data_IF_977285218508
#
_entry.id   IF_977285218508
#
_cell.length_a   1.000
_cell.length_b   1.000
_cell.length_c   1.000
_cell.angle_alpha   90.00
_cell.angle_beta   90.00
_cell.angle_gamma   90.00
#
_symmetry.space_group_name_H-M   'P 1'
#
loop_
_entity.id
_entity.type
_entity.pdbx_description
1 polymer ?
#
# COMPACT_ATOMS: atom_id res chain seq x y z
N UNK A 1 14.66 -17.75 10.38
CA UNK A 1 15.59 -17.47 10.03
C UNK A 1 16.81 -18.41 11.26
N UNK A 2 17.61 -19.33 10.94
CA UNK A 2 18.80 -19.68 11.41
C UNK A 2 20.15 -18.77 11.66
N UNK A 3 20.17 -18.20 10.96
CA UNK A 3 21.38 -17.23 10.80
C UNK A 3 21.22 -16.05 10.81
N UNK A 4 22.04 -14.90 11.35
CA UNK A 4 22.03 -13.49 11.14
C UNK A 4 21.83 -13.17 9.69
N UNK A 5 22.20 -13.42 8.94
CA UNK A 5 22.68 -12.98 7.61
C UNK A 5 21.55 -13.21 6.84
N UNK A 6 20.59 -14.85 6.93
CA UNK A 6 19.66 -14.76 6.30
C UNK A 6 18.50 -14.08 7.06
N UNK A 7 19.02 -13.63 8.64
CA UNK A 7 17.62 -12.61 9.02
C UNK A 7 18.19 -11.26 8.09
N UNK A 8 18.96 -10.80 8.16
CA UNK A 8 18.85 -9.39 7.20
C UNK A 8 18.71 -9.76 5.91
N UNK A 9 18.94 -10.47 5.02
CA UNK A 9 18.28 -10.52 4.13
C UNK A 9 17.02 -10.97 3.80
N UNK A 10 16.32 -11.61 4.95
CA UNK A 10 14.69 -12.07 5.07
C UNK A 10 14.03 -10.47 5.26
N UNK A 11 14.81 -9.74 6.72
CA UNK A 11 13.89 -8.83 6.87
C UNK A 11 13.75 -7.53 5.27
N UNK A 12 14.39 -7.64 4.30
CA UNK A 12 14.09 -6.68 3.17
C UNK A 12 13.22 -7.27 2.62
N UNK A 13 12.69 -8.45 2.53
CA UNK A 13 11.02 -8.88 1.96
C UNK A 13 9.91 -8.46 2.69
N UNK A 14 10.37 -8.16 4.04
CA UNK A 14 8.92 -8.44 5.28
C UNK A 14 9.24 -6.76 5.37
N UNK A 15 7.55 -6.23 4.74
CA UNK A 15 7.54 -4.73 4.42
C UNK A 15 6.06 -4.21 5.21
N UNK A 16 6.21 -3.37 6.03
CA UNK A 16 4.77 -2.90 6.75
C UNK A 16 3.92 -2.45 5.90
N UNK A 17 2.94 -2.92 6.16
CA UNK A 17 1.42 -2.44 5.11
C UNK A 17 0.75 -1.85 5.59
N UNK A 18 -0.08 -0.77 5.23
CA UNK A 18 -0.66 0.24 5.91
C UNK A 18 -2.47 0.21 4.43
N UNK A 19 -3.31 -0.24 5.32
CA UNK A 19 -4.68 -0.40 5.18
C UNK A 19 -5.31 1.17 5.15
N UNK A 20 -6.09 1.11 4.23
CA UNK A 20 -7.08 2.62 4.31
C UNK A 20 -7.72 3.00 5.16
N UNK A 21 -8.00 2.23 6.63
CA UNK A 21 -8.34 2.40 7.48
C UNK A 21 -6.65 2.97 8.58
N UNK A 22 -5.96 2.46 8.08
CA UNK A 22 -4.79 2.93 9.55
C UNK A 22 -3.92 4.41 8.77
N UNK A 23 -4.65 4.96 7.70
CA UNK A 23 -3.97 6.31 7.78
C UNK A 23 -5.16 7.32 8.47
N UNK A 24 -4.23 8.31 9.04
CA UNK A 24 -4.59 9.51 9.51
C UNK A 24 -4.30 10.70 8.96
N UNK A 25 -4.56 11.66 9.25
CA UNK A 25 -4.06 13.06 9.05
C UNK A 25 -3.23 13.48 9.48
N UNK A 26 -1.93 13.65 8.88
CA UNK A 26 -0.39 13.76 8.72
C UNK A 26 0.53 12.62 8.82
N UNK A 27 -0.45 11.33 9.72
CA UNK A 27 0.35 10.38 9.93
C UNK A 27 -0.25 8.89 9.46
N UNK A 28 -0.25 7.89 10.58
CA UNK A 28 -0.74 6.14 9.96
C UNK A 28 -1.19 5.73 11.83
N UNK A 29 -1.83 5.07 11.73
CA UNK A 29 -1.86 3.97 13.00
C UNK A 29 -1.29 2.62 12.57
N UNK A 30 -0.49 1.88 12.31
CA UNK A 30 0.26 0.75 11.71
C UNK A 30 -0.47 -0.51 12.73
N UNK A 31 -1.05 -0.95 11.95
CA UNK A 31 -1.41 -3.07 12.64
C UNK A 31 -0.83 -3.51 13.23
N UNK A 32 0.63 -3.28 13.04
CA UNK A 32 1.43 -4.43 12.72
C UNK A 32 1.59 -5.57 11.56
N UNK A 33 1.35 -5.41 10.46
CA UNK A 33 0.47 -5.97 9.49
C UNK A 33 1.63 -5.77 8.57
N UNK A 34 2.59 -6.66 8.11
CA UNK A 34 3.38 -6.90 7.24
C UNK A 34 2.74 -7.54 5.62
N UNK A 35 3.83 -7.46 5.00
CA UNK A 35 3.66 -7.66 3.15
C UNK A 35 5.03 -8.73 3.20
N UNK A 36 5.17 -9.90 2.66
CA UNK A 36 6.06 -10.57 1.98
C UNK A 36 6.43 -9.93 0.47
N UNK A 37 7.11 -8.85 -0.06
CA UNK A 37 7.06 -8.07 -1.07
C UNK A 37 8.53 -8.64 -1.52
N UNK A 38 7.63 -9.90 -2.06
CA UNK A 38 8.27 -11.10 -3.53
C UNK A 38 8.03 -10.07 -5.20
N UNK A 39 7.72 -9.22 -5.34
CA UNK A 39 7.80 -8.37 -6.20
C UNK A 39 8.25 -9.06 -7.74
N UNK A 40 7.90 -9.18 -8.51
CA UNK A 40 8.00 -10.08 -10.01
C UNK A 40 9.35 -9.15 -10.45
N UNK A 41 9.71 -7.82 -10.20
CA UNK A 41 10.51 -6.57 -10.58
C UNK A 41 11.23 -6.84 -10.16
N UNK A 42 11.71 -7.54 -9.21
CA UNK A 42 12.96 -7.56 -7.94
C UNK A 42 13.94 -9.15 -8.44
N UNK A 43 13.08 -10.07 -9.07
CA UNK A 43 13.64 -11.23 -9.50
C UNK A 43 14.19 -12.02 -8.70
N UNK A 44 13.49 -12.30 -7.43
CA UNK A 44 14.39 -13.00 -6.02
C UNK A 44 14.45 -14.74 -6.32
N UNK A 45 15.24 -14.91 -6.13
CA UNK A 45 15.60 -15.98 -5.80
C UNK A 45 15.45 -16.68 -4.37
N UNK A 46 14.29 -17.36 -4.09
CA UNK A 46 13.84 -17.84 -3.20
C UNK A 46 14.29 -18.84 -2.34
N UNK A 47 15.11 -19.62 -2.97
CA UNK A 47 16.29 -20.63 -2.42
C UNK A 47 17.00 -19.83 -1.88
N UNK A 48 17.50 -18.46 -1.49
CA UNK A 48 18.01 -17.32 -0.69
C UNK A 48 17.55 -17.23 0.74
N UNK A 49 16.17 -17.32 0.68
CA UNK A 49 15.15 -16.97 1.96
C UNK A 49 14.66 -18.38 2.42
N UNK A 50 15.20 -19.19 2.85
CA UNK A 50 14.78 -20.54 3.08
C UNK A 50 13.27 -20.23 3.85
N UNK A 51 13.45 -19.42 5.06
CA UNK A 51 12.58 -19.28 6.27
C UNK A 51 11.55 -18.47 5.37
N UNK A 52 11.40 -17.80 4.29
CA UNK A 52 10.23 -17.35 3.57
C UNK A 52 9.47 -18.44 2.67
N UNK A 53 10.26 -19.06 2.07
CA UNK A 53 9.92 -20.26 1.45
C UNK A 53 9.03 -20.91 2.12
N UNK A 54 9.97 -21.19 3.21
CA UNK A 54 8.88 -22.72 4.25
C UNK A 54 7.37 -21.90 4.76
N UNK A 55 7.38 -20.80 4.80
CA UNK A 55 6.53 -20.08 5.25
C UNK A 55 5.43 -19.92 4.35
N UNK A 56 5.75 -19.94 3.05
CA UNK A 56 4.95 -19.52 2.23
C UNK A 56 4.17 -20.87 1.34
N UNK A 57 5.23 -21.92 1.36
CA UNK A 57 4.63 -23.39 1.38
C UNK A 57 3.87 -23.53 2.57
N UNK A 58 4.17 -23.66 4.13
CA UNK A 58 3.52 -23.79 4.86
C UNK A 58 2.06 -22.74 4.74
N UNK A 59 2.23 -21.52 4.62
CA UNK A 59 0.84 -21.12 4.54
C UNK A 59 -0.21 -21.41 3.44
N UNK A 60 0.36 -21.83 2.22
CA UNK A 60 -0.23 -22.20 1.02
C UNK A 60 -0.63 -23.49 1.48
N UNK A 61 -0.03 -24.71 1.66
CA UNK A 61 -0.44 -25.93 2.95
C UNK A 61 -2.08 -25.78 3.26
N UNK A 62 -1.82 -24.78 4.26
CA UNK A 62 -2.89 -24.34 4.99
C UNK A 62 -4.41 -24.11 4.70
N UNK A 63 -3.94 -22.90 3.51
CA UNK A 63 -4.81 -22.23 2.35
C UNK A 63 -5.49 -23.38 1.46
N UNK A 64 -5.22 -24.79 1.77
CA UNK A 64 -6.11 -25.65 1.03
C UNK A 64 -7.75 -25.55 1.39
N UNK A 65 -8.35 -25.26 -0.17
CA UNK A 65 -9.88 -24.96 0.38
C UNK A 65 -10.70 -26.43 -0.28
N UNK A 66 -11.66 -26.98 0.28
CA UNK A 66 -12.62 -27.86 0.57
C UNK A 66 -13.49 -26.77 -0.98
N UNK A 67 -13.49 -27.25 -1.92
CA UNK A 67 -14.91 -26.79 -2.90
C UNK A 67 -15.88 -27.69 -3.42
N UNK A 68 -17.02 -27.91 -2.69
CA UNK A 68 -17.59 -29.25 -2.53
C UNK A 68 -16.80 -30.49 -2.56
N UNK A 69 -16.84 -31.37 -3.39
CA UNK A 69 -15.83 -32.58 -3.66
C UNK A 69 -14.19 -32.17 -3.86
N UNK A 70 -14.15 -31.23 -3.95
CA UNK A 70 -12.64 -30.76 -4.82
C UNK A 70 -12.27 -30.06 -3.66
N UNK A 71 -10.83 -30.39 -3.67
CA UNK A 71 -9.53 -28.95 -3.18
C UNK A 71 -9.31 -28.51 -3.99
N UNK A 72 -9.39 -27.46 -3.57
CA UNK A 72 -9.05 -26.08 -4.29
C UNK A 72 -7.52 -25.23 -3.96
N UNK A 73 -6.86 -25.41 -4.20
CA UNK A 73 -5.69 -25.00 -3.87
C UNK A 73 -5.36 -23.32 -4.90
N UNK A 74 -4.93 -22.44 -3.67
CA UNK A 74 -3.98 -21.13 -4.13
C UNK A 74 -3.52 -21.66 -5.43
N UNK A 75 -2.56 -20.01 -5.90
CA UNK A 75 -2.30 -20.56 -7.13
C UNK A 75 -0.08 -20.64 -6.69
N UNK A 76 -0.53 -19.93 -5.71
CA UNK A 76 0.99 -20.35 -5.00
C UNK A 76 1.27 -21.84 -4.44
N UNK A 77 0.43 -22.39 -4.23
CA UNK A 77 0.36 -23.87 -4.37
C UNK A 77 0.70 -24.84 -5.73
N UNK A 78 0.23 -24.11 -6.60
CA UNK A 78 0.23 -24.99 -7.97
C UNK A 78 1.71 -24.98 -8.22
N UNK A 79 2.78 -24.34 -8.47
CA UNK A 79 3.74 -24.33 -8.93
C UNK A 79 4.44 -24.95 -7.34
N UNK A 80 4.59 -25.03 -6.49
CA UNK A 80 5.01 -26.09 -5.39
C UNK A 80 4.66 -27.62 -5.84
N UNK A 81 3.28 -27.62 -6.13
CA UNK A 81 2.71 -28.91 -6.57
C UNK A 81 3.14 -29.40 -7.77
N UNK A 82 3.60 -28.59 -8.65
CA UNK A 82 4.00 -28.80 -9.87
C UNK A 82 5.38 -29.46 -9.78
N UNK A 83 6.15 -29.03 -8.95
CA UNK A 83 7.51 -29.59 -8.18
C UNK A 83 7.41 -30.79 -7.82
N UNK A 84 6.83 -30.67 -6.71
CA UNK A 84 6.21 -31.79 -6.22
C UNK A 84 6.25 -33.26 -7.02
N UNK A 85 4.87 -32.68 -8.25
CA UNK A 85 4.70 -33.90 -8.87
C UNK A 85 6.02 -34.54 -9.72
N UNK A 86 6.74 -33.40 -10.04
CA UNK A 86 7.88 -33.87 -11.24
C UNK A 86 8.56 -34.70 -10.03
N UNK A 87 9.02 -34.83 -9.10
CA UNK A 87 9.87 -35.48 -8.17
C UNK A 87 9.08 -36.60 -7.47
N UNK A 88 7.65 -36.96 -7.33
CA UNK A 88 6.98 -37.23 -6.84
C UNK A 88 5.70 -38.36 -7.76
N UNK A 89 5.82 -38.15 -8.47
CA UNK A 89 4.47 -38.96 -9.80
C UNK A 89 2.92 -38.46 -9.73
N UNK A 90 2.14 -38.51 -9.45
CA UNK A 90 0.73 -38.15 -10.01
C UNK A 90 0.16 -37.64 -8.63
N UNK A 91 0.65 -37.00 -7.59
CA UNK A 91 -0.41 -36.62 -6.64
C UNK A 91 0.73 -35.75 -5.65
N UNK A 92 0.24 -35.05 -4.82
CA UNK A 92 1.31 -34.62 -3.28
C UNK A 92 0.20 -35.13 -2.40
N UNK A 93 0.55 -35.26 -1.07
CA UNK A 93 -0.21 -35.71 0.17
C UNK A 93 -0.35 -34.38 1.03
N UNK A 94 -1.11 -33.80 1.29
CA UNK A 94 -1.10 -32.58 1.95
C UNK A 94 -2.26 -32.70 3.07
N UNK A 95 -2.36 -32.68 4.35
CA UNK A 95 -2.59 -32.95 5.75
C UNK A 95 -3.54 -34.29 4.93
N UNK A 96 -2.68 -35.43 5.15
CA UNK A 96 -3.31 -36.69 4.68
C UNK A 96 -4.68 -36.59 3.52
N UNK A 97 -4.70 -35.42 2.49
CA UNK A 97 -5.10 -35.86 1.29
C UNK A 97 -4.31 -35.92 0.03
N UNK A 98 -5.03 -36.38 -0.91
CA UNK A 98 -4.43 -36.53 -2.53
C UNK A 98 -4.68 -35.21 -2.48
N UNK A 99 -3.70 -34.56 -3.35
CA UNK A 99 -4.09 -33.60 -4.27
C UNK A 99 -3.74 -33.88 -5.87
N UNK A 100 -4.27 -34.05 -6.99
CA UNK A 100 -4.02 -34.15 -7.98
C UNK A 100 -4.08 -32.48 -9.06
N UNK A 101 -2.54 -32.45 -9.33
CA UNK A 101 -2.84 -31.06 -10.04
C UNK A 101 -3.08 -31.39 -11.61
N UNK A 102 -3.93 -30.24 -11.75
CA UNK A 102 -4.37 -29.68 -12.83
C UNK A 102 -6.26 -30.27 -12.50
N UNK A 103 -6.65 -30.32 -11.71
CA UNK A 103 -8.16 -29.64 -11.25
C UNK A 103 -8.06 -28.68 -10.83
N UNK A 104 -7.27 -28.35 -9.56
CA UNK A 104 -7.10 -26.92 -9.00
C UNK A 104 -6.83 -25.98 -9.14
N UNK A 105 -6.35 -25.68 -10.54
CA UNK A 105 -5.60 -24.22 -10.79
C UNK A 105 -6.72 -23.28 -11.20
N UNK A 106 -8.17 -23.96 -11.96
CA UNK A 106 -8.75 -22.87 -12.72
C UNK A 106 -9.51 -21.87 -12.13
N UNK A 107 -9.57 -21.68 -10.41
CA UNK A 107 -10.30 -20.76 -9.94
C UNK A 107 -9.43 -20.07 -8.72
N UNK A 108 -8.20 -20.11 -8.54
CA UNK A 108 -7.33 -19.31 -7.58
C UNK A 108 -7.00 -18.18 -7.83
N UNK A 109 -5.93 -18.02 -7.96
CA UNK A 109 -5.91 -16.29 -8.51
C UNK A 109 -5.74 -16.07 -10.17
N UNK A 110 -5.79 -14.73 -10.66
CA UNK A 110 -5.51 -14.43 -12.05
C UNK A 110 -4.51 -15.36 -12.34
N UNK A 111 -4.15 -16.45 -13.84
CA UNK A 111 -3.07 -16.83 -14.20
C UNK A 111 -2.46 -15.78 -14.50
N UNK A 112 -1.12 -15.68 -14.38
CA UNK A 112 0.19 -14.96 -14.35
C UNK A 112 1.21 -15.45 -15.42
N UNK A 113 2.77 -15.29 -15.48
CA UNK A 113 4.15 -15.60 -15.78
C UNK A 113 4.65 -15.43 -14.67
N UNK A 114 4.33 -15.09 -13.48
CA UNK A 114 4.95 -14.66 -11.70
C UNK A 114 5.15 -16.57 -11.14
N UNK A 115 6.28 -16.28 -11.04
CA UNK A 115 6.83 -17.54 -9.81
C UNK A 115 5.57 -17.67 -9.14
N UNK A 116 5.57 -19.00 -8.32
CA UNK A 116 4.45 -19.59 -6.79
C UNK A 116 4.86 -18.63 -6.02
N UNK A 117 6.26 -18.00 -5.82
CA UNK A 117 5.98 -17.00 -4.71
C UNK A 117 6.01 -15.50 -4.76
N UNK A 118 6.31 -15.02 -5.96
CA UNK A 118 5.76 -14.02 -6.52
C UNK A 118 4.23 -13.28 -6.38
N UNK A 119 4.45 -12.09 -6.28
CA UNK A 119 2.96 -11.27 -5.72
C UNK A 119 2.02 -11.68 -7.19
N UNK A 120 0.84 -11.15 -7.31
CA UNK A 120 0.44 -11.56 -8.50
C UNK A 120 0.59 -10.39 -9.21
N UNK A 121 0.46 -9.05 -8.97
CA UNK A 121 0.66 -7.70 -10.06
C UNK A 121 2.31 -7.15 -9.63
N UNK A 122 3.15 -7.27 -11.05
CA UNK A 122 4.41 -6.38 -11.87
C UNK A 122 4.18 -4.94 -11.03
N UNK A 123 4.88 -4.54 -9.78
CA UNK A 123 5.32 -3.33 -9.40
C UNK A 123 6.42 -2.55 -10.27
N UNK A 124 6.12 -1.84 -11.55
CA UNK A 124 7.35 -1.36 -12.15
C UNK A 124 7.88 -0.54 -10.70
N UNK A 125 7.23 0.72 -9.92
CA UNK A 125 7.97 1.78 -9.23
C UNK A 125 7.51 1.13 -7.58
N UNK A 126 8.26 -0.32 -7.26
CA UNK A 126 8.22 -0.56 -5.93
C UNK A 126 9.92 -0.02 -5.21
N UNK A 127 10.63 0.94 -6.04
CA UNK A 127 11.51 2.01 -5.55
C UNK A 127 10.68 2.83 -4.65
N UNK A 128 9.88 3.47 -5.11
CA UNK A 128 9.35 4.61 -4.48
C UNK A 128 8.44 4.37 -3.37
N UNK A 129 8.57 2.81 -2.84
CA UNK A 129 7.89 2.37 -1.56
C UNK A 129 8.56 2.99 -0.14
N UNK A 130 10.35 3.02 -0.57
CA UNK A 130 10.82 3.49 0.17
C UNK A 130 11.30 5.04 0.17
N UNK A 131 11.18 5.94 -0.75
CA UNK A 131 10.87 7.12 -0.06
C UNK A 131 9.86 7.54 0.82
N UNK A 132 10.06 9.09 1.19
CA UNK A 132 8.87 9.65 2.06
C UNK A 132 8.08 10.09 1.12
N UNK A 133 6.83 9.84 1.29
CA UNK A 133 5.18 9.90 0.57
C UNK A 133 4.26 10.34 1.45
N UNK A 134 3.24 10.22 0.79
CA UNK A 134 2.23 10.44 1.20
C UNK A 134 1.00 9.45 0.94
N UNK A 135 0.33 9.02 1.65
CA UNK A 135 -0.71 7.90 1.46
C UNK A 135 -2.27 8.53 2.06
N UNK A 136 -3.29 7.70 0.78
CA UNK A 136 -4.95 7.92 1.14
C UNK A 136 -5.50 7.13 1.15
N UNK A 137 -6.72 7.13 1.54
CA UNK A 137 -7.79 6.15 0.61
C UNK A 137 -8.48 7.15 -0.34
N UNK A 138 -8.37 5.75 -1.39
CA UNK A 138 -9.04 6.23 -2.60
C UNK A 138 -10.49 6.39 -2.24
N UNK A 139 -11.25 5.80 -1.62
CA UNK A 139 -12.66 6.04 -1.47
C UNK A 139 -13.40 6.44 0.29
N UNK A 140 -13.85 7.28 0.63
CA UNK A 140 -14.11 7.52 1.46
C UNK A 140 -14.95 9.09 1.91
N UNK A 141 -15.21 9.18 3.08
CA UNK A 141 -16.20 10.42 3.69
C UNK A 141 -15.26 11.43 4.07
N UNK A 142 -14.14 11.15 4.58
CA UNK A 142 -13.20 11.74 4.98
C UNK A 142 -11.72 11.64 4.52
N UNK A 143 -11.45 13.05 4.05
CA UNK A 143 -10.01 13.20 3.90
C UNK A 143 -8.71 13.29 4.33
N UNK A 144 -8.25 12.15 3.99
CA UNK A 144 -7.00 12.16 4.95
C UNK A 144 -5.88 11.72 4.55
N UNK A 145 -5.31 12.12 4.38
CA UNK A 145 -3.54 11.83 3.76
C UNK A 145 -2.53 11.79 4.90
N UNK A 146 -1.67 10.72 4.93
CA UNK A 146 -0.80 10.66 5.89
C UNK A 146 0.07 10.23 5.47
N UNK A 147 1.10 11.25 6.10
CA UNK A 147 2.66 11.09 5.78
C UNK A 147 3.60 9.97 6.04
N UNK A 148 4.12 9.43 5.64
CA UNK A 148 4.76 8.06 5.70
C UNK A 148 6.39 8.18 5.43
N UNK A 149 7.59 8.51 6.27
CA UNK A 149 9.06 8.45 6.00
C UNK A 149 9.73 6.91 5.96
N UNK A 150 8.91 5.57 6.34
CA UNK A 150 9.49 4.47 7.44
C UNK A 150 9.34 3.27 6.17
N UNK A 151 9.03 3.69 4.73
CA UNK A 151 9.06 2.53 3.44
C UNK A 151 7.29 1.58 3.91
N UNK A 152 6.38 2.02 4.63
CA UNK A 152 5.61 1.23 4.72
C UNK A 152 5.03 1.15 3.33
N UNK A 153 4.46 0.17 2.80
CA UNK A 153 3.39 -0.15 1.78
C UNK A 153 1.80 0.35 1.82
N UNK A 154 1.04 0.90 0.72
CA UNK A 154 -0.23 0.57 0.78
C UNK A 154 -0.93 -0.29 0.34
N UNK A 155 -2.25 -1.00 1.06
CA UNK A 155 -3.10 -1.87 0.08
C UNK A 155 -3.66 -1.30 -0.87
N UNK A 156 -4.15 -1.68 -1.94
CA UNK A 156 -5.00 -1.63 -3.30
C UNK A 156 -6.24 -0.79 -3.09
N UNK A 157 -6.92 -0.23 -1.98
CA UNK A 157 -7.62 0.70 -1.64
C UNK A 157 -7.29 1.98 -1.64
N UNK A 158 -5.71 2.18 -1.11
CA UNK A 158 -4.76 3.00 -1.27
C UNK A 158 -4.09 3.99 -2.31
N UNK A 159 -3.87 5.15 -2.55
CA UNK A 159 -3.09 5.69 -3.24
C UNK A 159 -2.12 6.22 -2.64
N UNK A 160 -0.76 6.68 -3.14
CA UNK A 160 0.22 7.51 -2.54
C UNK A 160 0.91 8.35 -3.94
N UNK A 161 1.70 9.32 -3.24
CA UNK A 161 2.60 10.29 -4.11
C UNK A 161 3.97 10.07 -3.71
N UNK A 162 5.21 10.51 -4.12
CA UNK A 162 6.11 10.49 -3.85
C UNK A 162 6.79 12.14 -4.45
N UNK A 163 7.80 12.32 -4.17
CA UNK A 163 8.68 13.93 -4.78
C UNK A 163 9.07 14.84 -3.95
N UNK A 164 9.60 15.73 -4.39
CA UNK A 164 10.03 17.07 -4.03
C UNK A 164 8.55 18.12 -3.19
N UNK A 165 8.97 18.63 -1.95
CA UNK A 165 8.23 19.46 -1.13
C UNK A 165 6.66 18.52 -0.65
N UNK A 166 7.29 17.31 -0.52
CA UNK A 166 5.72 15.78 0.20
C UNK A 166 5.51 16.39 1.56
N UNK A 167 6.62 17.26 2.65
CA UNK A 167 5.81 17.63 3.02
C UNK A 167 4.42 18.56 3.38
N UNK A 168 5.12 19.81 2.56
CA UNK A 168 4.25 20.48 1.91
C UNK A 168 2.98 20.09 1.11
N UNK A 169 2.89 19.17 0.61
CA UNK A 169 1.77 19.29 -0.52
C UNK A 169 1.26 18.30 1.16
N UNK A 170 1.53 17.43 1.57
CA UNK A 170 0.82 16.81 2.67
C UNK A 170 -0.08 17.47 4.02
N UNK A 171 0.97 19.15 4.23
CA UNK A 171 0.23 20.08 4.81
C UNK A 171 -1.09 20.64 4.12
N UNK A 172 -1.03 21.02 2.86
CA UNK A 172 -1.92 21.32 2.19
C UNK A 172 -3.09 20.69 2.03
N UNK A 173 -3.04 19.13 1.59
CA UNK A 173 -4.24 18.31 0.82
C UNK A 173 -4.71 17.54 2.37
N UNK A 174 -4.45 18.16 3.66
CA UNK A 174 -4.95 17.84 4.96
C UNK A 174 -5.71 19.48 5.42
N UNK A 175 -5.25 20.05 4.61
CA UNK A 175 -6.10 21.79 5.26
C UNK A 175 -7.04 21.91 4.73
N UNK A 176 -7.92 22.67 5.30
CA UNK A 176 -9.47 23.05 5.17
C UNK A 176 -9.49 23.79 3.33
N UNK A 177 -8.16 24.01 2.59
CA UNK A 177 -7.86 24.58 1.66
C UNK A 177 -7.68 23.65 0.39
N UNK A 178 -6.93 22.33 1.30
CA UNK A 178 -6.86 21.07 0.24
C UNK A 178 -7.91 20.16 0.28
N UNK A 179 -9.06 20.50 1.52
CA UNK A 179 -10.78 19.86 1.22
C UNK A 179 -11.62 21.12 0.19
N UNK A 180 -11.22 21.94 0.00
CA UNK A 180 -11.88 23.04 -0.51
C UNK A 180 -11.36 22.36 -2.56
N UNK A 181 -10.04 22.42 -2.33
CA UNK A 181 -9.84 22.19 -4.02
C UNK A 181 -9.92 20.52 -4.38
N UNK A 182 -10.11 19.76 -3.50
CA UNK A 182 -11.04 18.57 -3.53
C UNK A 182 -12.16 18.44 -3.90
N UNK A 183 -13.05 19.79 -3.46
CA UNK A 183 -14.79 19.48 -3.55
C UNK A 183 -15.64 19.14 -4.47
N UNK A 184 -14.93 19.09 -5.39
CA UNK A 184 -15.61 18.79 -6.81
C UNK A 184 -15.02 17.47 -7.34
N UNK A 185 -14.22 16.20 -6.58
CA UNK A 185 -13.91 15.18 -7.04
C UNK A 185 -15.42 14.14 -7.21
N UNK A 186 -14.82 13.54 -8.02
CA UNK A 186 -16.31 12.21 -8.20
C UNK A 186 -16.46 11.83 -6.74
N UNK A 187 -17.63 11.39 -7.06
CA UNK A 187 -18.56 10.88 -5.73
C UNK A 187 -19.21 9.24 -5.88
N UNK A 188 -18.95 8.17 -5.40
CA UNK A 188 -19.50 6.85 -5.36
C UNK A 188 -20.95 7.04 -5.64
N UNK A 189 -21.51 5.74 -5.59
CA UNK A 189 -23.14 6.25 -5.97
C UNK A 189 -23.86 5.88 -4.36
N UNK A 190 -22.37 5.67 -3.09
CA UNK A 190 -23.22 6.19 -1.63
C UNK A 190 -22.73 7.35 -1.72
N UNK A 191 -22.42 8.14 -2.47
CA UNK A 191 -21.87 9.19 -1.72
C UNK A 191 -20.19 9.74 -1.09
N UNK A 192 -19.63 8.65 -1.33
CA UNK A 192 -18.11 8.78 -0.78
C UNK A 192 -17.97 9.80 -1.26
N UNK A 193 -16.50 10.29 -1.69
CA UNK A 193 -15.74 10.95 -2.26
C UNK A 193 -14.34 9.63 -2.92
N UNK A 194 -14.94 10.17 -4.50
CA UNK A 194 -13.83 9.33 -5.02
C UNK A 194 -12.35 9.92 -5.16
N UNK A 195 -10.96 9.83 -4.41
CA UNK A 195 -10.05 10.71 -4.28
C UNK A 195 -8.84 9.71 -4.99
N UNK A 196 -8.72 9.67 -6.27
CA UNK A 196 -8.06 8.75 -6.81
C UNK A 196 -7.26 9.68 -7.45
N UNK A 197 -6.39 9.12 -8.11
CA UNK A 197 -4.63 10.09 -8.63
C UNK A 197 -5.25 10.94 -9.19
N UNK A 198 -6.24 10.60 -9.98
CA UNK A 198 -6.91 11.72 -10.97
C UNK A 198 -7.51 12.78 -11.07
N UNK A 199 -8.02 12.93 -9.23
CA UNK A 199 -8.33 13.41 -8.88
C UNK A 199 -7.37 14.85 -8.13
N UNK A 200 -6.26 14.45 -7.71
CA UNK A 200 -5.11 14.51 -7.00
C UNK A 200 -4.36 15.63 -7.38
N UNK A 201 -3.73 14.60 -9.09
CA UNK A 201 -2.92 15.06 -9.98
C UNK A 201 -3.12 16.84 -10.27
N UNK A 202 -4.79 17.05 -11.09
CA UNK A 202 -4.77 18.35 -11.54
C UNK A 202 -4.65 19.77 -10.08
N UNK A 203 -4.23 19.33 -9.32
CA UNK A 203 -4.56 20.30 -8.08
C UNK A 203 -3.26 20.85 -9.15
N UNK A 204 -3.59 22.37 -8.46
CA UNK A 204 -2.01 23.86 -8.57
C UNK A 204 -2.29 23.59 -7.30
N UNK A 205 -0.76 23.92 -6.57
CA UNK A 205 -0.26 24.67 -5.76
C UNK A 205 1.04 25.48 -6.01
N UNK A 206 0.52 27.02 -5.01
CA UNK A 206 1.61 27.32 -5.06
C UNK A 206 3.47 26.56 -4.80
N UNK A 207 4.38 27.39 -5.47
CA UNK A 207 5.81 26.63 -5.69
C UNK A 207 6.50 27.54 -4.40
N UNK A 208 6.91 26.57 -3.70
CA UNK A 208 7.77 26.77 -2.56
C UNK A 208 9.01 26.97 -2.41
N UNK A 209 9.75 27.30 -1.71
CA UNK A 209 11.22 26.80 -1.91
C UNK A 209 11.47 25.71 -0.54
N UNK A 210 12.67 25.34 -0.64
CA UNK A 210 12.92 24.38 -0.06
C UNK A 210 12.73 24.20 1.57
N UNK A 211 13.66 25.83 2.38
CA UNK A 211 13.24 26.00 3.42
C UNK A 211 11.77 26.29 4.01
N UNK A 212 10.40 26.38 2.96
CA UNK A 212 9.42 26.16 3.50
C UNK A 212 8.81 25.40 3.33
N UNK A 213 9.21 24.10 2.66
CA UNK A 213 9.04 22.77 2.69
C UNK A 213 9.86 21.94 4.02
N UNK A 214 11.21 22.48 4.61
CA UNK A 214 11.34 21.97 5.71
C UNK A 214 11.00 22.82 6.81
N UNK A 215 9.83 23.94 7.04
CA UNK A 215 8.83 24.35 7.83
C UNK A 215 7.42 23.77 8.11
N UNK A 216 6.96 22.98 6.77
CA UNK A 216 6.05 22.33 6.42
C UNK A 216 6.54 20.63 7.69
N UNK A 217 7.78 20.50 6.92
CA UNK A 217 8.02 18.81 7.88
C UNK A 217 7.97 19.12 9.11
N UNK A 218 8.67 20.35 10.00
CA UNK A 218 8.35 20.61 10.97
C UNK A 218 7.09 20.29 11.53
N UNK A 219 5.99 21.60 11.58
CA UNK A 219 4.81 21.40 11.35
C UNK A 219 4.21 19.90 12.10
N UNK A 220 4.61 18.71 10.39
CA UNK A 220 4.29 17.53 10.96
C UNK A 220 4.90 16.70 11.81
N UNK A 221 6.15 16.87 12.11
CA UNK A 221 6.99 16.11 13.22
C UNK A 221 6.13 16.72 14.32
N UNK A 222 5.93 18.07 14.56
CA UNK A 222 5.12 18.40 15.57
C UNK A 222 3.73 18.34 15.95
N UNK A 223 3.21 17.77 14.71
CA UNK A 223 1.32 17.81 15.14
C UNK A 223 0.73 19.41 14.89
N UNK A 224 1.33 20.19 14.51
CA UNK A 224 0.86 21.25 14.69
C UNK A 224 0.00 21.75 13.68
N UNK A 225 -1.27 21.74 13.18
CA UNK A 225 -2.01 21.98 13.00
C UNK A 225 -2.67 23.39 12.40
N UNK A 226 -2.38 24.05 13.47
CA UNK A 226 -2.89 25.18 13.61
C UNK A 226 -1.87 26.41 12.21
N UNK A 227 -0.71 25.93 12.80
CA UNK A 227 0.15 26.85 11.80
C UNK A 227 0.61 26.08 10.57
N UNK A 228 0.25 24.81 10.45
CA UNK A 228 0.08 24.38 8.89
C UNK A 228 -0.79 25.16 8.14
N UNK A 229 -2.26 25.36 8.96
CA UNK A 229 -3.49 26.10 8.09
C UNK A 229 -3.15 27.34 7.82
N UNK A 230 -2.71 28.15 8.69
CA UNK A 230 -2.33 29.24 8.81
C UNK A 230 -1.09 29.83 7.63
N UNK A 231 -0.13 28.75 7.29
CA UNK A 231 1.07 28.62 6.54
C UNK A 231 -0.04 28.72 5.30
N UNK A 232 -0.43 27.77 4.88
CA UNK A 232 -1.06 27.49 3.39
C UNK A 232 -2.16 28.57 3.04
N UNK A 233 -2.75 28.79 3.97
CA UNK A 233 -3.73 30.07 3.71
C UNK A 233 -2.96 31.51 3.35
N UNK A 234 -1.69 31.42 4.17
CA UNK A 234 -0.39 32.65 3.31
C UNK A 234 -0.33 32.30 2.12
N UNK A 235 0.24 31.25 1.73
CA UNK A 235 0.59 31.17 0.73
C UNK A 235 -0.42 31.07 -0.48
N UNK A 236 -1.57 30.51 -0.59
CA UNK A 236 -2.97 30.90 -1.09
C UNK A 236 -3.11 32.81 -1.23
N UNK A 237 -2.40 33.20 -0.20
CA UNK A 237 -2.84 34.92 -0.44
C UNK A 237 -4.27 34.87 -0.40
N UNK A 238 -5.00 34.61 0.70
CA UNK A 238 -6.72 34.36 1.09
C UNK A 238 -6.64 35.36 2.19
N UNK A 239 -7.75 36.07 1.36
CA UNK A 239 -8.30 37.59 2.32
C UNK A 239 -9.04 36.78 3.29
N UNK A 240 -9.51 37.28 4.28
CA UNK A 240 -9.88 37.40 5.47
C UNK A 240 -11.62 36.19 5.62
N UNK A 241 -12.51 36.82 4.72
CA UNK A 241 -13.23 36.54 4.08
C UNK A 241 -13.63 34.74 3.35
N UNK A 242 -12.37 35.00 2.77
CA UNK A 242 -11.88 33.23 1.87
C UNK A 242 -12.04 32.68 3.24
N UNK A 243 -10.98 32.93 4.14
CA UNK A 243 -10.60 32.28 4.76
C UNK A 243 -11.61 31.52 5.90
N UNK A 244 -12.48 32.58 6.22
CA UNK A 244 -13.75 32.18 7.00
C UNK A 244 -14.77 31.18 6.52
N UNK A 245 -14.77 31.81 4.72
CA UNK A 245 -15.66 30.80 4.24
C UNK A 245 -15.28 29.23 3.75
N UNK A 246 -14.10 28.94 3.68
CA UNK A 246 -13.27 28.07 3.73
C UNK A 246 -13.29 27.12 5.02
N UNK A 247 -12.86 27.83 6.47
CA UNK A 247 -13.09 26.76 7.29
C UNK A 247 -14.44 26.48 7.71
N UNK A 248 -15.01 27.77 7.77
CA UNK A 248 -16.23 26.95 8.00
C UNK A 248 -17.01 25.59 7.24
N UNK A 249 -16.95 25.78 5.85
CA UNK A 249 -17.43 24.31 5.08
C UNK A 249 -16.61 23.46 4.43
N UNK A 250 -15.17 23.35 4.88
CA UNK A 250 -14.51 22.53 4.73
C UNK A 250 -13.27 22.08 5.49
N UNK A 251 -13.75 21.67 6.72
CA UNK A 251 -13.39 21.06 7.95
C UNK A 251 -12.87 19.66 7.57
#
# INVERSE_FOLDING_TARGET
CETEEERARTSELIRPILRGRDIKRYGYEWANLYLIATFPACRYDIDNYPAVKDYLVSFAEQNLRESGNNWVADLYLEDYCKQKLAQTGKFIEIKGKRIYIGNTAEKARKKTSNKWFETQDSISYWEDFSKPKILWKRVGSILRFGYNKNGALGLDSTCFATGNNIEYLCGVLNSPMGHYLLKDSPKTGTGDLLISVQAVEPIKVPQISQAENDTFKYYLDTNDEEEINRKVFELYDLSNDEKTYINENFR
#
